data_IF_808307828002
#
_entry.id   IF_808307828002
#
_cell.length_a   1.000
_cell.length_b   1.000
_cell.length_c   1.000
_cell.angle_alpha   90.00
_cell.angle_beta   90.00
_cell.angle_gamma   90.00
#
_symmetry.space_group_name_H-M   'P 1'
#
loop_
_entity.id
_entity.type
_entity.pdbx_description
1 polymer ?
#
# COMPACT_ATOMS: atom_id res chain seq x y z
N UNK A 1 28.13 -51.60 -44.08
CA UNK A 1 27.93 -51.01 -43.19
C UNK A 1 27.44 -49.72 -42.78
N UNK A 2 26.52 -48.96 -43.06
CA UNK A 2 26.47 -47.43 -42.91
C UNK A 2 24.93 -47.31 -43.26
N UNK A 3 24.38 -47.31 -41.75
CA UNK A 3 22.63 -46.81 -41.46
C UNK A 3 22.48 -46.64 -40.24
N UNK A 4 23.57 -47.27 -39.15
CA UNK A 4 23.14 -47.63 -37.90
C UNK A 4 23.43 -46.40 -36.82
N UNK A 5 24.38 -45.35 -37.39
CA UNK A 5 25.06 -44.60 -36.76
C UNK A 5 24.38 -43.68 -36.66
N UNK A 6 23.87 -43.24 -37.84
CA UNK A 6 22.86 -42.11 -37.98
C UNK A 6 21.53 -41.78 -36.96
N UNK A 7 20.87 -43.30 -36.65
CA UNK A 7 19.74 -42.67 -35.89
C UNK A 7 20.17 -42.85 -34.09
N UNK A 8 20.96 -43.09 -33.55
CA UNK A 8 21.80 -43.27 -32.39
C UNK A 8 21.75 -41.31 -32.02
N UNK A 9 22.06 -40.81 -32.98
CA UNK A 9 22.63 -39.39 -32.90
C UNK A 9 21.58 -38.65 -32.71
N UNK A 10 20.18 -38.78 -33.22
CA UNK A 10 18.82 -38.28 -33.55
C UNK A 10 17.75 -38.04 -32.52
N UNK A 11 18.36 -39.74 -31.32
CA UNK A 11 17.55 -39.62 -30.26
C UNK A 11 18.24 -38.88 -29.52
N UNK A 12 19.08 -38.79 -29.32
CA UNK A 12 20.02 -37.86 -28.03
C UNK A 12 19.62 -36.55 -28.28
N UNK A 13 19.79 -35.98 -29.42
CA UNK A 13 19.23 -34.39 -29.61
C UNK A 13 17.47 -33.91 -28.95
N UNK A 14 16.40 -35.16 -28.38
CA UNK A 14 15.17 -34.98 -28.44
C UNK A 14 15.42 -34.89 -26.85
N UNK A 15 16.15 -35.49 -26.08
CA UNK A 15 15.70 -35.51 -24.60
C UNK A 15 16.92 -34.60 -23.92
N UNK A 16 17.84 -33.34 -24.72
CA UNK A 16 17.99 -32.30 -24.08
C UNK A 16 17.19 -30.79 -24.13
N UNK A 17 16.03 -30.81 -24.80
CA UNK A 17 15.44 -30.39 -25.20
C UNK A 17 13.79 -30.04 -24.26
N UNK A 18 14.32 -30.49 -23.03
CA UNK A 18 12.94 -31.05 -22.10
C UNK A 18 13.46 -30.59 -20.52
N UNK A 19 14.32 -29.07 -20.71
CA UNK A 19 13.93 -28.59 -19.19
C UNK A 19 14.36 -26.80 -19.17
N UNK A 20 14.07 -25.98 -19.39
CA UNK A 20 13.86 -25.05 -18.49
C UNK A 20 12.87 -23.86 -19.21
N UNK A 21 11.67 -23.79 -19.40
CA UNK A 21 10.68 -22.46 -18.98
C UNK A 21 10.83 -22.67 -17.81
N UNK A 22 12.15 -21.68 -16.69
CA UNK A 22 11.92 -21.02 -15.96
C UNK A 22 10.50 -20.01 -15.70
N UNK A 23 9.73 -20.79 -15.24
CA UNK A 23 8.63 -19.47 -14.97
C UNK A 23 9.20 -18.68 -13.78
N UNK A 24 9.70 -18.23 -14.15
CA UNK A 24 10.33 -16.75 -13.70
C UNK A 24 8.97 -16.34 -12.82
N UNK A 25 8.61 -17.48 -11.78
CA UNK A 25 7.85 -16.97 -11.18
C UNK A 25 8.35 -15.26 -10.63
N UNK A 26 7.46 -14.29 -10.75
CA UNK A 26 8.34 -12.69 -10.72
C UNK A 26 7.69 -12.79 -9.24
N UNK A 27 9.07 -13.24 -8.85
CA UNK A 27 9.18 -12.39 -7.12
C UNK A 27 8.98 -11.09 -7.35
N UNK A 28 7.44 -10.70 -6.95
CA UNK A 28 7.71 -9.46 -6.90
C UNK A 28 8.59 -8.81 -5.31
N UNK A 29 9.22 -8.23 -5.88
CA UNK A 29 10.23 -7.73 -4.65
C UNK A 29 9.05 -7.00 -3.65
N UNK A 30 9.17 -7.65 -2.52
CA UNK A 30 8.07 -6.72 -1.35
C UNK A 30 8.92 -6.03 -0.46
N UNK A 31 10.12 -5.56 -0.97
CA UNK A 31 11.35 -4.59 -0.05
C UNK A 31 10.66 -3.73 -0.48
N UNK A 32 9.77 -2.56 0.37
CA UNK A 32 9.89 -1.09 0.10
C UNK A 32 10.28 -0.37 1.13
N UNK A 33 11.15 0.40 1.16
CA UNK A 33 11.09 1.22 2.32
C UNK A 33 10.49 2.47 2.51
N UNK A 34 9.37 2.42 2.94
CA UNK A 34 8.21 3.22 3.71
C UNK A 34 9.00 4.42 4.74
N UNK A 35 8.42 5.60 3.91
CA UNK A 35 8.81 6.83 5.14
C UNK A 35 7.41 6.90 5.83
N UNK A 36 7.52 7.05 7.04
CA UNK A 36 6.55 6.52 8.52
C UNK A 36 6.69 8.25 8.99
N UNK A 37 5.29 8.78 9.62
CA UNK A 37 5.68 10.20 10.04
C UNK A 37 5.73 10.33 11.50
N UNK A 38 6.77 10.91 11.84
CA UNK A 38 7.45 11.02 12.78
C UNK A 38 6.66 11.96 13.98
N UNK A 39 5.65 13.45 13.49
CA UNK A 39 5.13 13.63 14.06
C UNK A 39 3.09 13.40 14.05
N UNK A 40 2.51 13.15 14.98
CA UNK A 40 1.06 13.04 15.44
C UNK A 40 0.30 14.08 16.21
N UNK A 41 -0.83 14.06 15.37
CA UNK A 41 -1.75 15.59 16.36
C UNK A 41 -2.30 14.86 17.63
N UNK A 42 -1.82 13.60 18.08
CA UNK A 42 -2.09 13.37 19.45
C UNK A 42 -1.18 12.22 20.09
N UNK A 43 -0.72 12.14 21.36
CA UNK A 43 0.09 11.26 22.13
C UNK A 43 -0.10 9.91 21.39
N UNK A 44 1.36 9.17 20.68
CA UNK A 44 1.43 7.86 19.95
C UNK A 44 1.66 7.08 21.18
N UNK A 45 1.50 5.86 21.67
CA UNK A 45 1.52 4.99 22.64
C UNK A 45 2.14 3.50 22.67
N UNK A 46 1.12 3.63 20.75
CA UNK A 46 1.05 1.61 20.16
C UNK A 46 1.50 2.58 18.91
N UNK A 47 2.24 0.96 18.16
CA UNK A 47 2.51 1.68 16.95
C UNK A 47 2.58 -0.02 16.77
N UNK A 48 2.15 -0.61 15.88
CA UNK A 48 2.52 -1.72 14.84
C UNK A 48 1.83 -1.58 13.71
N UNK A 49 2.26 -2.66 12.57
CA UNK A 49 2.54 -2.48 11.29
C UNK A 49 2.33 -4.06 11.03
N UNK A 50 1.34 -3.79 9.97
CA UNK A 50 0.45 -5.21 9.70
C UNK A 50 0.76 -5.32 7.84
N UNK A 51 1.26 -6.74 7.26
CA UNK A 51 1.05 -6.25 6.02
C UNK A 51 0.18 -7.32 5.59
N UNK A 52 -0.71 -6.82 4.77
CA UNK A 52 -2.23 -7.48 4.23
C UNK A 52 -2.22 -8.20 2.71
N UNK A 53 -1.89 -9.16 2.55
CA UNK A 53 -1.88 -9.81 1.09
C UNK A 53 -3.05 -10.61 1.03
N UNK A 54 -4.22 -9.80 0.37
CA UNK A 54 -5.10 -10.97 0.20
C UNK A 54 -5.12 -11.91 -1.48
N UNK A 55 -4.53 -11.47 -1.94
CA UNK A 55 -3.54 -12.03 -2.91
C UNK A 55 -2.55 -11.08 -3.82
N UNK A 56 -1.37 -11.89 -3.90
CA UNK A 56 -0.01 -11.03 -3.86
C UNK A 56 0.23 -11.00 -4.97
N UNK A 57 -0.85 -10.99 -6.35
CA UNK A 57 -0.65 -10.85 -7.38
C UNK A 57 -2.26 -9.32 -8.07
N UNK A 58 -2.47 -9.33 -6.94
CA UNK A 58 -3.25 -8.71 -7.18
C UNK A 58 -3.76 -6.96 -6.74
N UNK A 59 -3.71 -7.58 -5.00
CA UNK A 59 -3.43 -6.15 -4.23
C UNK A 59 -2.25 -6.10 -3.01
N UNK A 60 -1.55 -5.55 -2.87
CA UNK A 60 -0.66 -5.98 -1.79
C UNK A 60 -0.71 -4.70 -0.73
N UNK A 61 -0.98 -4.53 0.17
CA UNK A 61 -1.21 -3.78 1.44
C UNK A 61 -0.45 -3.56 2.75
N UNK A 62 0.25 -1.83 2.73
CA UNK A 62 1.15 -1.96 4.08
C UNK A 62 0.14 -1.07 5.00
N UNK A 63 0.22 -2.01 6.02
CA UNK A 63 -0.76 -0.92 7.02
C UNK A 63 -0.36 -0.56 8.50
N UNK A 64 0.18 0.32 8.60
CA UNK A 64 0.92 1.06 10.13
C UNK A 64 -0.11 1.90 10.71
N UNK A 65 -0.50 1.51 11.76
CA UNK A 65 -0.94 1.97 13.01
C UNK A 65 -0.62 2.63 14.14
N UNK A 66 -0.58 3.62 14.42
CA UNK A 66 -0.35 4.50 15.52
C UNK A 66 -1.53 4.90 16.11
N UNK A 67 -1.02 4.57 16.98
CA UNK A 67 -2.48 4.70 18.50
C UNK A 67 -2.50 5.08 19.72
N UNK A 68 -2.97 5.74 20.65
CA UNK A 68 -3.33 6.09 21.57
C UNK A 68 -4.07 5.20 22.24
N UNK A 69 -3.37 4.25 23.11
CA UNK A 69 -4.45 3.34 23.87
C UNK A 69 -5.59 4.31 25.01
N UNK A 70 -5.25 5.17 25.55
CA UNK A 70 -6.16 6.05 26.99
C UNK A 70 -6.99 6.39 26.22
N UNK A 71 -6.70 7.07 24.91
CA UNK A 71 -8.00 8.19 24.25
C UNK A 71 -8.76 7.48 23.34
N UNK A 72 -8.46 6.29 23.06
CA UNK A 72 -8.46 5.15 21.31
C UNK A 72 -8.49 5.78 20.27
N UNK A 73 -7.39 6.93 20.77
CA UNK A 73 -7.28 7.18 18.93
C UNK A 73 -6.09 6.67 18.04
N UNK A 74 -6.93 6.57 16.62
CA UNK A 74 -5.90 6.04 15.90
C UNK A 74 -5.65 6.85 14.66
N UNK A 75 -4.90 6.73 13.91
CA UNK A 75 -4.45 6.82 13.01
C UNK A 75 -3.64 6.10 11.64
N UNK A 76 -4.51 5.34 10.44
CA UNK A 76 -3.37 4.52 10.02
C UNK A 76 -3.24 4.76 9.03
N UNK A 77 -1.81 4.45 8.38
CA UNK A 77 -1.04 4.67 7.35
C UNK A 77 -1.02 3.16 6.41
N UNK A 78 -1.75 3.32 4.98
CA UNK A 78 -2.26 2.21 4.64
C UNK A 78 -1.65 2.74 2.72
N UNK A 79 -0.59 1.91 2.87
CA UNK A 79 0.17 2.01 1.51
C UNK A 79 -0.93 0.82 0.46
N UNK A 80 -1.56 1.17 -0.69
CA UNK A 80 -1.81 0.08 -1.55
C UNK A 80 -1.53 -0.15 -2.88
N UNK A 81 -0.97 -1.52 -3.50
CA UNK A 81 -0.19 -1.51 -4.24
C UNK A 81 -1.55 -2.29 -5.33
N UNK A 82 -2.04 -2.34 -6.55
CA UNK A 82 -2.30 -3.08 -7.36
C UNK A 82 -1.69 -3.27 -8.32
N UNK A 83 -1.46 -4.57 -8.46
CA UNK A 83 -0.30 -5.08 -9.59
C UNK A 83 -0.60 -4.73 -11.04
N UNK A 84 -1.81 -5.35 -11.51
CA UNK A 84 -2.26 -4.95 -12.77
C UNK A 84 -3.20 -3.64 -13.50
N UNK A 85 -4.14 -3.38 -12.13
CA UNK A 85 -4.53 -2.00 -12.52
C UNK A 85 -4.39 -0.89 -11.56
N UNK A 86 -3.50 -0.09 -11.46
CA UNK A 86 -2.90 1.14 -10.65
C UNK A 86 -4.32 1.49 -10.37
N UNK A 87 -4.63 1.43 -8.45
CA UNK A 87 -6.00 2.13 -7.79
C UNK A 87 -5.65 3.35 -8.15
N UNK A 88 -6.61 4.64 -8.67
CA UNK A 88 -6.47 5.88 -8.48
C UNK A 88 -7.14 6.71 -7.23
N UNK A 89 -6.69 7.68 -6.76
CA UNK A 89 -7.62 8.11 -5.95
C UNK A 89 -9.57 8.77 -6.63
N UNK A 90 -9.99 8.17 -6.22
CA UNK A 90 -11.82 8.85 -6.28
C UNK A 90 -11.55 10.26 -6.14
N UNK A 91 -11.74 11.03 -6.97
CA UNK A 91 -12.06 12.45 -6.53
C UNK A 91 -13.16 12.93 -6.17
N UNK A 92 -14.45 11.95 -6.77
CA UNK A 92 -15.73 12.62 -6.60
C UNK A 92 -16.16 12.66 -4.85
N UNK A 93 -16.64 13.14 -4.66
CA UNK A 93 -17.48 13.93 -3.22
C UNK A 93 -16.06 14.45 -2.27
N UNK A 94 -14.84 14.47 -2.62
CA UNK A 94 -13.39 14.87 -1.72
C UNK A 94 -13.19 16.09 -2.11
N UNK A 95 -12.47 16.83 -0.48
CA UNK A 95 -12.06 18.02 -1.04
C UNK A 95 -10.71 18.14 -1.13
N UNK A 96 -9.91 18.95 -2.17
CA UNK A 96 -8.55 18.77 -2.79
C UNK A 96 -7.94 19.49 -2.09
N UNK A 97 -6.84 19.18 -2.13
CA UNK A 97 -5.40 19.93 -1.37
C UNK A 97 -4.28 19.50 -1.95
N UNK A 98 -3.23 20.75 -1.92
CA UNK A 98 -2.10 20.89 -2.70
C UNK A 98 -0.95 20.20 -1.29
N UNK A 99 -0.13 19.36 -1.50
CA UNK A 99 1.08 18.52 -0.87
C UNK A 99 1.89 19.49 -0.97
N UNK A 100 3.16 19.28 -0.39
CA UNK A 100 3.96 20.33 -0.28
C UNK A 100 5.00 19.76 -1.43
N UNK A 101 4.96 19.19 -2.18
CA UNK A 101 5.54 18.36 -3.04
C UNK A 101 4.62 18.57 -4.82
N UNK A 102 3.75 19.24 -4.53
CA UNK A 102 2.96 20.03 -5.61
C UNK A 102 2.12 18.96 -5.88
N UNK A 103 1.74 17.98 -5.35
CA UNK A 103 0.96 16.30 -5.47
C UNK A 103 -0.30 17.41 -5.01
N UNK A 104 -1.48 16.44 -6.05
CA UNK A 104 -2.83 16.16 -5.38
C UNK A 104 -2.94 15.43 -4.62
N UNK A 105 -3.66 15.99 -3.38
CA UNK A 105 -4.70 14.73 -2.12
C UNK A 105 -6.00 15.10 -1.72
N UNK A 106 -6.49 14.37 -1.62
CA UNK A 106 -8.10 14.56 -1.53
C UNK A 106 -8.45 13.97 0.08
N UNK A 107 -9.27 15.20 0.60
CA UNK A 107 -9.86 15.01 1.95
C UNK A 107 -11.32 13.94 1.66
N UNK A 108 -11.62 13.24 2.54
CA UNK A 108 -13.07 12.91 2.67
C UNK A 108 -13.44 12.87 4.42
N UNK A 109 -14.61 13.13 4.71
CA UNK A 109 -15.02 13.27 6.18
C UNK A 109 -16.09 12.22 5.99
N UNK A 110 -16.61 11.87 7.53
CA UNK A 110 -18.22 11.22 7.36
C UNK A 110 -17.76 11.55 9.09
N UNK A 111 -18.83 11.24 9.61
CA UNK A 111 -19.62 11.21 11.31
C UNK A 111 -18.36 10.46 12.36
N UNK A 112 -17.41 8.91 11.85
CA UNK A 112 -16.96 8.48 12.71
C UNK A 112 -15.44 8.49 11.89
N UNK A 113 -15.07 9.29 11.15
CA UNK A 113 -13.50 9.03 10.49
C UNK A 113 -13.31 10.40 9.70
N UNK A 114 -11.80 10.37 9.94
CA UNK A 114 -11.62 11.38 8.41
C UNK A 114 -10.58 10.57 7.79
N UNK A 115 -10.26 10.95 6.53
CA UNK A 115 -9.23 10.53 5.90
C UNK A 115 -8.71 11.32 4.34
N UNK A 116 -7.47 11.10 4.30
CA UNK A 116 -7.14 11.78 3.25
C UNK A 116 -5.81 10.95 2.45
N UNK A 117 -6.13 11.01 0.72
CA UNK A 117 -6.03 10.10 0.00
C UNK A 117 -5.00 10.71 -1.03
N UNK A 118 -3.65 10.26 -1.51
CA UNK A 118 -2.80 10.76 -2.26
C UNK A 118 -1.81 9.85 -3.20
N UNK A 119 -1.46 10.00 -4.28
CA UNK A 119 -0.28 8.87 -4.89
C UNK A 119 0.50 9.29 -4.52
N UNK A 120 1.52 7.93 -3.81
CA UNK A 120 3.08 8.16 -3.02
C UNK A 120 3.99 8.34 -4.89
N UNK A 121 4.75 8.54 -3.91
CA UNK A 121 6.79 8.35 -5.07
C UNK A 121 6.84 7.28 -6.02
N UNK A 122 6.33 5.77 -5.13
CA UNK A 122 6.08 4.86 -5.95
C UNK A 122 4.85 4.18 -6.25
N UNK A 123 3.90 4.60 -6.84
CA UNK A 123 2.56 4.16 -7.74
C UNK A 123 1.58 3.61 -6.63
N UNK A 124 2.10 3.51 -4.91
CA UNK A 124 1.23 3.17 -4.26
C UNK A 124 -0.14 4.05 -4.01
N UNK A 125 -1.32 3.73 -4.11
CA UNK A 125 -2.60 4.46 -4.06
C UNK A 125 -1.99 4.67 -1.93
N UNK A 126 -1.66 6.13 -1.28
CA UNK A 126 -1.97 5.83 0.22
C UNK A 126 -2.99 6.08 0.67
N UNK A 127 -3.12 6.19 1.88
CA UNK A 127 -3.97 7.42 2.47
C UNK A 127 -3.91 7.25 4.51
N UNK A 128 -4.44 8.40 4.68
CA UNK A 128 -4.23 8.49 6.27
C UNK A 128 -5.74 7.93 6.29
N UNK A 129 -6.00 7.32 7.40
CA UNK A 129 -7.44 7.41 8.00
C UNK A 129 -7.37 6.98 9.67
N UNK A 130 -8.08 8.25 9.74
CA UNK A 130 -8.32 8.47 11.42
C UNK A 130 -9.93 8.32 12.12
N UNK A 131 -9.77 7.19 13.17
CA UNK A 131 -10.93 7.92 13.84
C UNK A 131 -10.70 7.30 15.40
N UNK A 132 -11.91 7.36 16.15
CA UNK A 132 -11.81 6.22 17.58
C UNK A 132 -12.46 5.59 17.65
N UNK A 133 -11.47 4.89 18.76
CA UNK A 133 -12.86 3.66 18.91
C UNK A 133 -12.69 2.64 18.13
N UNK A 134 -11.80 2.53 17.06
CA UNK A 134 -12.05 1.54 16.34
C UNK A 134 -13.58 2.02 14.97
N UNK A 135 -13.71 3.20 14.72
CA UNK A 135 -14.30 3.50 13.98
C UNK A 135 -16.25 3.36 14.19
N UNK A 136 -16.50 2.90 15.81
CA UNK A 136 -17.52 2.65 16.44
C UNK A 136 -18.30 3.94 17.20
N UNK A 137 -17.68 5.11 17.20
CA UNK A 137 -17.91 6.36 17.89
C UNK A 137 -18.01 7.47 16.91
N UNK A 138 -19.06 8.66 16.89
CA UNK A 138 -19.00 9.62 16.57
C UNK A 138 -17.47 10.50 17.33
N UNK A 139 -16.64 11.43 16.05
CA UNK A 139 -15.00 12.26 16.53
C UNK A 139 -15.81 13.46 17.62
N UNK A 140 -16.65 13.91 17.19
CA UNK A 140 -17.17 15.12 17.67
C UNK A 140 -15.97 15.73 18.32
N UNK A 141 -15.56 16.09 19.57
CA UNK A 141 -14.70 16.93 20.02
C UNK A 141 -12.66 16.35 19.57
N UNK A 142 -13.38 15.31 19.14
CA UNK A 142 -11.73 14.42 18.66
C UNK A 142 -11.59 14.12 17.51
N UNK A 143 -12.32 15.36 16.58
CA UNK A 143 -12.16 15.59 15.41
C UNK A 143 -10.92 16.07 15.30
N UNK A 144 -9.66 16.17 14.42
CA UNK A 144 -8.86 16.38 13.78
C UNK A 144 -9.14 17.88 12.80
N UNK A 145 -7.73 19.06 13.16
CA UNK A 145 -8.37 19.73 11.83
C UNK A 145 -7.77 19.01 10.68
N UNK A 146 -8.36 19.51 9.28
CA UNK A 146 -7.93 18.64 7.64
C UNK A 146 -6.51 19.30 7.69
N UNK A 147 -5.99 19.85 8.29
CA UNK A 147 -4.36 20.39 8.07
C UNK A 147 -3.67 19.30 8.92
N UNK A 148 -3.95 18.62 10.07
CA UNK A 148 -3.27 17.71 10.63
C UNK A 148 -3.01 16.57 9.74
N UNK A 149 -3.87 15.87 9.16
CA UNK A 149 -3.92 15.04 7.94
C UNK A 149 -3.15 15.11 7.29
N UNK A 150 -2.95 16.39 6.21
CA UNK A 150 -2.72 17.04 5.31
C UNK A 150 -1.13 16.57 5.64
N UNK A 151 -0.81 17.74 7.08
CA UNK A 151 0.85 17.52 7.19
C UNK A 151 1.37 15.70 7.56
N UNK A 152 0.34 14.54 7.87
CA UNK A 152 0.99 13.37 7.98
C UNK A 152 1.02 13.19 6.52
N UNK A 153 0.53 13.65 5.42
CA UNK A 153 0.73 13.46 3.86
C UNK A 153 2.13 14.13 3.55
N UNK A 154 2.08 14.94 4.35
CA UNK A 154 3.38 15.71 3.54
C UNK A 154 4.71 15.21 4.27
N UNK A 155 4.87 14.42 5.65
CA UNK A 155 5.77 13.71 5.46
C UNK A 155 6.25 12.83 5.30
N UNK A 156 5.36 12.51 4.77
CA UNK A 156 5.85 10.68 4.35
C UNK A 156 5.88 11.07 2.65
N UNK A 157 5.65 12.15 1.89
CA UNK A 157 6.41 12.20 0.28
C UNK A 157 7.95 12.19 0.09
#
# INVERSE_FOLDING_TARGET
MKSVFSYVLLILIILISGCSGSNQDRVLSMNYDFAEPFRFPFEVNEVRTKIELDNPYILQQYIFHYKNKQTTQEIRLILSKVINDPEKVSEQGKQPYTLKNGKQAYYDEDETSQSIWWESKDGFLARFVYYINGNLDLLGDYKLDDSDLVDLANQVQ
#
